data_IF_324764897162
#
_entry.id   IF_324764897162
#
_cell.length_a   1.000
_cell.length_b   1.000
_cell.length_c   1.000
_cell.angle_alpha   90.00
_cell.angle_beta   90.00
_cell.angle_gamma   90.00
#
_symmetry.space_group_name_H-M   'P 1'
#
loop_
_entity.id
_entity.type
_entity.pdbx_description
1 polymer ?
#
# COMPACT_ATOMS: atom_id res chain seq x y z
N UNK A 1 8.96 -20.41 -5.64
CA UNK A 1 8.72 -18.42 -5.24
C UNK A 1 8.09 -17.48 -6.27
N UNK A 2 7.43 -16.99 -6.07
CA UNK A 2 7.01 -15.57 -7.10
C UNK A 2 7.57 -14.01 -6.48
N UNK A 3 8.42 -13.85 -7.43
CA UNK A 3 8.73 -12.48 -7.00
C UNK A 3 8.05 -11.28 -6.97
N UNK A 4 7.09 -11.51 -7.68
CA UNK A 4 5.34 -10.79 -7.30
C UNK A 4 5.21 -11.01 -6.04
N UNK A 5 5.24 -12.14 -5.13
CA UNK A 5 4.39 -12.51 -4.01
C UNK A 5 5.71 -11.63 -2.83
N UNK A 6 6.85 -11.84 -3.04
CA UNK A 6 7.58 -11.28 -2.25
C UNK A 6 7.75 -9.90 -2.16
N UNK A 7 7.75 -9.05 -3.34
CA UNK A 7 7.61 -7.69 -3.68
C UNK A 7 6.43 -6.86 -2.77
N UNK A 8 5.37 -7.65 -2.94
CA UNK A 8 3.87 -7.30 -2.95
C UNK A 8 4.54 -7.37 -0.83
N UNK A 9 4.80 -8.49 -0.64
CA UNK A 9 4.69 -8.64 0.94
C UNK A 9 5.75 -7.64 1.67
N UNK A 10 6.63 -7.28 0.72
CA UNK A 10 7.54 -5.98 0.76
C UNK A 10 6.65 -4.82 1.35
N UNK A 11 6.17 -4.52 -0.06
CA UNK A 11 5.09 -3.18 -0.23
C UNK A 11 4.36 -3.18 1.38
N UNK A 12 3.49 -4.63 1.81
CA UNK A 12 2.77 -4.14 2.62
C UNK A 12 2.92 -4.07 3.56
N UNK A 13 4.30 -4.47 3.90
CA UNK A 13 5.57 -4.05 5.39
C UNK A 13 5.52 -2.81 5.60
N UNK A 14 6.18 -2.51 4.43
CA UNK A 14 6.64 -1.20 4.92
C UNK A 14 5.68 -0.10 4.73
N UNK A 15 4.58 -0.37 4.11
CA UNK A 15 3.32 0.71 4.68
C UNK A 15 2.20 0.23 6.06
N UNK A 16 2.34 -0.61 6.56
CA UNK A 16 1.99 -1.09 7.40
C UNK A 16 2.73 -0.33 8.63
N UNK A 17 4.23 -0.62 8.81
CA UNK A 17 5.37 0.09 9.76
C UNK A 17 4.88 1.93 9.70
N UNK A 18 4.33 2.41 8.25
CA UNK A 18 4.36 3.71 8.08
C UNK A 18 2.77 4.11 9.14
N UNK A 19 2.24 3.12 8.67
CA UNK A 19 0.96 2.83 9.40
C UNK A 19 0.77 3.09 11.00
N UNK A 20 1.27 1.94 11.44
CA UNK A 20 1.39 1.53 12.86
C UNK A 20 2.35 2.86 13.22
N UNK A 21 3.50 3.45 13.28
CA UNK A 21 3.50 4.94 13.66
C UNK A 21 2.64 6.08 13.33
N UNK A 22 1.50 5.95 13.05
CA UNK A 22 0.32 7.62 12.77
C UNK A 22 0.33 8.50 11.68
N UNK A 23 1.61 7.32 10.23
CA UNK A 23 1.98 8.01 9.61
C UNK A 23 1.54 7.32 8.24
N UNK A 24 -0.32 8.22 8.31
CA UNK A 24 -1.37 7.32 6.92
C UNK A 24 -1.01 8.29 5.92
N UNK A 25 -0.09 9.50 5.38
CA UNK A 25 0.61 9.65 4.49
C UNK A 25 1.31 9.10 3.82
N UNK A 26 2.70 8.53 4.66
CA UNK A 26 3.83 7.65 4.29
C UNK A 26 3.08 6.29 3.91
N UNK A 27 2.18 5.74 5.06
CA UNK A 27 1.52 4.17 4.13
C UNK A 27 1.07 4.46 3.12
N UNK A 28 0.34 4.90 2.73
CA UNK A 28 -0.34 5.54 1.15
C UNK A 28 0.70 5.34 0.30
N UNK A 29 1.90 6.55 0.43
CA UNK A 29 2.66 6.91 -0.73
C UNK A 29 4.10 5.75 -1.03
N UNK A 30 4.04 5.41 0.24
CA UNK A 30 5.38 4.03 0.32
C UNK A 30 4.30 2.56 -0.60
N UNK A 31 3.09 2.57 -0.17
CA UNK A 31 2.47 1.47 -1.25
C UNK A 31 2.34 1.77 -2.37
N UNK A 32 2.24 3.04 -2.49
CA UNK A 32 1.74 3.68 -4.22
C UNK A 32 3.13 3.27 -4.91
N UNK A 33 4.34 3.96 -4.09
CA UNK A 33 5.29 4.17 -5.08
C UNK A 33 6.14 2.49 -5.06
N UNK A 34 5.75 2.02 -3.91
CA UNK A 34 6.55 0.40 -4.24
C UNK A 34 6.09 -0.33 -5.20
N UNK A 35 4.49 -0.56 -5.49
CA UNK A 35 3.74 -1.44 -6.55
C UNK A 35 4.14 -0.73 -7.69
N UNK A 36 4.95 0.89 -7.81
CA UNK A 36 4.90 0.84 -9.00
C UNK A 36 6.55 0.44 -9.49
N UNK A 37 7.40 0.22 -8.52
CA UNK A 37 8.88 -0.19 -9.01
C UNK A 37 9.09 -1.91 -9.73
N UNK A 38 7.90 -2.29 -10.03
CA UNK A 38 8.18 -3.90 -9.90
C UNK A 38 6.61 -4.46 -10.97
N UNK A 39 7.25 -4.05 -12.34
CA UNK A 39 6.18 -4.57 -13.48
C UNK A 39 5.07 -5.95 -12.66
N UNK A 40 5.21 -6.07 -12.46
CA UNK A 40 4.21 -7.53 -12.07
C UNK A 40 2.98 -7.04 -11.08
N UNK A 41 3.56 -6.16 -10.15
CA UNK A 41 2.86 -5.26 -9.09
C UNK A 41 1.85 -4.30 -9.61
N UNK A 42 2.51 -3.84 -11.11
CA UNK A 42 2.18 -2.03 -11.64
C UNK A 42 0.99 -1.74 -11.55
N UNK A 43 -0.01 -2.65 -12.21
CA UNK A 43 -1.24 -2.78 -12.79
C UNK A 43 -2.13 -2.55 -11.53
N UNK A 44 -1.60 -3.17 -10.18
CA UNK A 44 -2.53 -2.94 -8.99
C UNK A 44 -2.05 -1.19 -8.38
N UNK A 45 -1.09 -0.95 -9.13
CA UNK A 45 -1.42 0.90 -8.73
C UNK A 45 -2.03 1.44 -9.01
N UNK A 46 -3.71 0.93 -10.06
CA UNK A 46 -4.56 1.77 -10.69
C UNK A 46 -5.66 1.71 -9.36
N UNK A 47 -5.43 1.42 -8.35
CA UNK A 47 -5.80 1.01 -6.43
C UNK A 47 -5.60 1.96 -5.52
N UNK A 48 -4.57 3.15 -5.94
CA UNK A 48 -3.69 3.77 -5.01
C UNK A 48 -4.92 4.86 -5.09
N UNK A 49 -5.86 5.69 -5.79
CA UNK A 49 -6.51 6.47 -5.90
C UNK A 49 -7.72 5.99 -4.49
N UNK A 50 -8.01 4.79 -4.70
CA UNK A 50 -8.66 4.27 -3.30
C UNK A 50 -8.03 4.40 -1.92
N UNK A 51 -6.36 4.54 -1.81
CA UNK A 51 -5.77 4.32 -1.10
C UNK A 51 -5.75 5.82 -0.58
N UNK A 52 -6.11 6.79 -1.40
CA UNK A 52 -5.78 8.57 -1.35
C UNK A 52 -7.27 9.08 -1.01
N UNK A 53 -8.65 8.39 -0.85
CA UNK A 53 -9.74 8.40 -0.75
C UNK A 53 -9.70 8.43 1.18
N UNK A 54 -9.11 7.03 1.23
CA UNK A 54 -8.85 6.92 2.56
C UNK A 54 -8.15 7.78 3.51
N UNK A 55 -6.93 8.26 2.80
CA UNK A 55 -6.23 9.00 3.41
C UNK A 55 -6.70 10.41 4.07
N UNK A 56 -7.79 10.70 2.81
CA UNK A 56 -8.45 12.19 2.52
C UNK A 56 -8.78 12.51 3.95
N UNK A 57 -9.88 11.38 3.97
CA UNK A 57 -10.67 10.63 5.11
C UNK A 57 -9.83 10.76 6.33
N UNK A 58 -9.16 10.81 6.59
CA UNK A 58 -8.12 10.38 8.07
C UNK A 58 -8.80 8.38 8.47
N UNK A 59 -8.57 8.17 7.54
CA UNK A 59 -9.27 6.86 7.70
C UNK A 59 -8.40 5.59 8.10
N UNK A 60 -7.67 5.72 8.93
CA UNK A 60 -6.52 4.20 9.28
C UNK A 60 -7.26 3.36 9.37
N UNK A 61 -8.16 2.97 9.74
CA UNK A 61 -8.93 1.25 9.65
C UNK A 61 -9.00 1.21 7.91
N UNK A 62 -9.56 2.47 7.58
CA UNK A 62 -9.45 2.10 5.97
C UNK A 62 -8.11 1.76 5.16
N UNK A 63 -7.64 2.34 5.72
CA UNK A 63 -5.84 2.32 4.96
C UNK A 63 -5.59 1.19 4.82
N UNK A 64 -5.61 0.51 6.61
CA UNK A 64 -4.91 -0.63 6.75
C UNK A 64 -5.87 -1.88 6.20
N UNK A 65 -7.29 -2.04 5.97
CA UNK A 65 -7.71 -2.57 4.92
C UNK A 65 -7.34 -2.67 3.40
N UNK A 66 -7.16 -1.75 3.19
CA UNK A 66 -6.81 -1.10 1.22
C UNK A 66 -5.38 -1.91 1.81
N UNK A 67 -4.58 -1.76 2.37
CA UNK A 67 -3.22 -2.78 2.45
C UNK A 67 -3.34 -3.96 2.42
N UNK A 68 -3.87 -4.37 3.21
CA UNK A 68 -3.88 -6.00 3.17
C UNK A 68 -4.55 -6.94 2.26
N UNK A 69 -5.75 -5.88 1.24
CA UNK A 69 -6.52 -6.32 0.63
C UNK A 69 -5.42 -6.36 -0.53
N UNK A 70 -4.08 -6.00 -0.79
CA UNK A 70 -3.87 -6.52 -2.02
C UNK A 70 -3.45 -7.90 -2.13
N UNK A 71 -3.38 -8.27 -3.74
CA UNK A 71 -2.77 -9.88 -3.70
C UNK A 71 -2.15 -9.78 -5.10
#
# INVERSE_FOLDING_TARGET
MSDRAEHLAFCKRRALEYLDAGDLTNAVASMGSDLDKHPETRAAGALVQLGMMYLMNRDASGVRRWIEGFN
#
